data_IF_957712983324
#
_entry.id   IF_957712983324
#
_cell.length_a   1.000
_cell.length_b   1.000
_cell.length_c   1.000
_cell.angle_alpha   90.00
_cell.angle_beta   90.00
_cell.angle_gamma   90.00
#
_symmetry.space_group_name_H-M   'P 1'
#
loop_
_entity.id
_entity.type
_entity.pdbx_description
1 polymer ?
#
# COMPACT_ATOMS: atom_id res chain seq x y z
N UNK A 1 22.20 -19.13 2.29
CA UNK A 1 22.81 -18.14 2.78
C UNK A 1 22.00 -16.74 3.05
N UNK A 2 22.22 -16.02 3.89
CA UNK A 2 21.39 -14.74 4.56
C UNK A 2 21.40 -13.82 2.78
N UNK A 3 20.17 -13.20 2.68
CA UNK A 3 19.80 -12.10 1.70
C UNK A 3 20.50 -11.11 2.03
N UNK A 4 21.22 -10.50 0.69
CA UNK A 4 21.90 -9.64 1.05
C UNK A 4 21.11 -8.45 1.10
N UNK A 5 21.48 -7.40 1.81
CA UNK A 5 20.73 -6.34 2.34
C UNK A 5 20.47 -5.04 1.35
N UNK A 6 20.89 -5.17 -0.12
CA UNK A 6 20.15 -5.08 -1.15
C UNK A 6 19.48 -5.37 -1.55
N UNK A 7 18.91 -6.46 -1.08
CA UNK A 7 17.46 -7.12 -1.56
C UNK A 7 16.37 -6.75 -1.05
N UNK A 8 16.51 -5.60 -0.46
CA UNK A 8 15.33 -5.32 0.24
C UNK A 8 15.23 -3.49 0.50
N UNK A 9 14.25 -3.39 0.77
CA UNK A 9 13.63 -1.78 0.31
C UNK A 9 13.66 -1.13 1.46
N UNK A 10 13.32 -2.32 2.37
CA UNK A 10 13.01 -1.11 4.05
C UNK A 10 13.18 -2.40 5.04
N UNK A 11 14.22 -1.50 5.83
CA UNK A 11 14.10 -2.61 7.39
C UNK A 11 12.77 -1.53 8.16
N UNK A 12 12.41 -2.56 9.09
CA UNK A 12 11.49 -2.11 9.67
C UNK A 12 12.01 -0.75 10.47
N UNK A 13 13.16 0.01 10.90
CA UNK A 13 13.55 1.38 11.12
C UNK A 13 13.12 2.28 10.07
N UNK A 14 13.69 1.74 8.95
CA UNK A 14 13.61 2.76 7.80
C UNK A 14 12.19 2.88 7.18
N UNK A 15 11.56 1.94 7.45
CA UNK A 15 9.83 2.19 7.10
C UNK A 15 9.20 2.90 7.95
N UNK A 16 9.74 2.91 9.40
CA UNK A 16 9.16 3.56 10.37
C UNK A 16 9.78 5.21 10.40
N UNK A 17 10.57 5.29 9.78
CA UNK A 17 11.02 7.03 9.46
C UNK A 17 10.50 7.47 8.52
N UNK A 18 10.00 6.02 7.25
CA UNK A 18 9.64 7.43 6.59
C UNK A 18 8.04 7.15 6.67
N UNK A 19 6.83 6.13 7.54
CA UNK A 19 5.07 6.53 7.91
C UNK A 19 5.78 7.60 8.77
N UNK A 20 6.69 8.56 9.51
CA UNK A 20 6.88 9.24 10.62
C UNK A 20 6.70 10.91 9.44
N UNK A 21 7.02 10.71 8.40
CA UNK A 21 6.80 11.81 7.82
C UNK A 21 5.51 12.00 6.94
N UNK A 22 4.45 11.01 7.02
CA UNK A 22 3.30 10.99 6.66
C UNK A 22 1.80 11.62 7.46
N UNK A 23 0.72 11.69 7.39
CA UNK A 23 0.32 12.07 8.56
C UNK A 23 -0.47 11.12 9.75
N UNK A 24 -0.08 11.34 10.90
CA UNK A 24 -0.45 9.99 10.96
C UNK A 24 -1.87 9.71 11.73
N UNK A 25 -2.98 10.35 11.34
CA UNK A 25 -4.64 9.98 11.54
C UNK A 25 -5.00 9.31 10.11
N UNK A 26 -4.04 9.26 9.35
CA UNK A 26 -4.34 8.11 8.42
C UNK A 26 -4.17 6.80 8.08
N UNK A 27 -5.67 6.28 7.48
CA UNK A 27 -5.20 4.85 7.97
C UNK A 27 -4.37 3.99 7.31
N UNK A 28 -3.70 2.71 7.08
CA UNK A 28 -2.35 2.64 6.29
C UNK A 28 -3.19 0.85 6.47
N UNK A 29 -2.83 0.81 4.54
CA UNK A 29 -3.49 -0.55 3.84
C UNK A 29 -2.58 -0.93 3.07
N UNK A 30 -2.26 -2.19 2.83
CA UNK A 30 -1.63 -3.07 1.94
C UNK A 30 -2.38 -2.72 0.30
N UNK A 31 -1.60 -2.78 -0.72
CA UNK A 31 -1.51 -3.25 -2.33
C UNK A 31 -2.28 -4.79 -2.12
N UNK A 32 -3.41 -5.63 -2.75
CA UNK A 32 -4.04 -7.00 -3.14
C UNK A 32 -3.46 -7.13 -3.70
N UNK A 33 -2.68 -8.43 -3.65
CA UNK A 33 -2.38 -9.53 -4.82
C UNK A 33 -1.91 -11.04 -4.33
N UNK A 34 -2.59 -11.83 -5.35
CA UNK A 34 -3.22 -13.35 -4.88
C UNK A 34 -1.19 -14.17 -4.52
N UNK A 35 -1.34 -14.64 -3.51
CA UNK A 35 -0.41 -15.34 -3.15
C UNK A 35 1.11 -15.36 -3.54
N UNK A 36 2.15 -14.74 -2.49
CA UNK A 36 3.17 -14.61 -2.93
C UNK A 36 3.89 -13.24 -1.54
N UNK A 37 5.31 -13.30 -1.65
CA UNK A 37 5.81 -11.68 -0.77
C UNK A 37 6.48 -11.22 -2.32
N UNK A 38 6.16 -9.61 -1.71
CA UNK A 38 6.87 -8.34 -2.92
C UNK A 38 7.53 -7.46 -1.96
N UNK A 39 8.52 -6.76 -2.11
CA UNK A 39 9.34 -5.75 -1.50
C UNK A 39 8.02 -4.85 -1.02
N UNK A 40 7.83 -3.90 -0.45
CA UNK A 40 7.54 -2.34 -0.65
C UNK A 40 7.80 -1.32 -1.23
N UNK A 41 7.51 -1.39 -2.25
CA UNK A 41 8.30 -0.17 -3.45
C UNK A 41 8.39 1.09 -2.09
N UNK A 42 7.14 2.14 -2.18
CA UNK A 42 6.83 3.09 -1.17
C UNK A 42 5.69 3.45 -0.65
N UNK A 43 5.86 3.97 0.61
CA UNK A 43 4.34 4.16 1.00
C UNK A 43 4.03 5.80 0.00
N UNK A 44 2.36 5.63 0.22
CA UNK A 44 2.21 6.56 -0.80
C UNK A 44 0.37 7.03 -0.49
N UNK A 45 0.00 8.16 -0.31
CA UNK A 45 -1.68 8.84 -0.37
C UNK A 45 -2.11 8.83 -1.28
N UNK A 46 -3.18 7.71 -1.17
CA UNK A 46 -4.04 7.47 -2.27
C UNK A 46 -5.51 7.72 -1.81
N UNK A 47 -6.59 7.92 -2.73
CA UNK A 47 -7.57 8.66 -2.39
C UNK A 47 -8.66 7.37 -2.73
N UNK A 48 -9.31 6.62 -1.82
CA UNK A 48 -10.03 4.97 -1.58
C UNK A 48 -11.30 5.32 -1.54
N UNK A 49 -11.89 4.61 -1.58
CA UNK A 49 -13.48 4.18 -1.63
C UNK A 49 -14.02 2.44 -0.90
N UNK A 50 -14.83 3.02 -0.07
CA UNK A 50 -15.14 1.33 0.42
C UNK A 50 -16.04 0.86 -0.36
N UNK A 51 -15.83 -0.26 -0.51
CA UNK A 51 -16.74 -1.29 -1.72
C UNK A 51 -16.43 -2.70 -1.89
N UNK A 52 -17.17 -3.40 -0.43
CA UNK A 52 -16.75 -4.67 0.39
C UNK A 52 -17.38 -6.02 -0.54
N UNK A 53 -18.27 -5.16 -1.54
CA UNK A 53 -18.67 -6.39 -2.49
C UNK A 53 -18.17 -6.44 -4.12
N UNK A 54 -17.26 -5.66 -3.90
CA UNK A 54 -16.51 -5.71 -5.49
C UNK A 54 -16.43 -6.99 -6.11
N UNK A 55 -17.29 -7.79 -7.33
CA UNK A 55 -17.34 -8.70 -7.64
C UNK A 55 -15.72 -9.11 -8.37
N UNK A 56 -14.47 -8.23 -7.94
CA UNK A 56 -13.56 -8.71 -8.18
C UNK A 56 -12.82 -9.44 -6.99
N UNK A 57 -11.36 -9.91 -6.80
CA UNK A 57 -10.11 -10.21 -6.52
C UNK A 57 -9.05 -8.91 -5.87
N UNK A 58 -10.16 -7.75 -6.36
CA UNK A 58 -9.45 -6.51 -5.69
C UNK A 58 -9.26 -6.06 -4.17
N UNK A 59 -10.02 -6.57 -3.31
CA UNK A 59 -10.44 -6.63 -1.99
C UNK A 59 -10.91 -5.34 -1.73
N UNK A 60 -11.46 -4.96 -0.27
CA UNK A 60 -12.48 -3.92 -0.12
C UNK A 60 -12.26 -2.77 -0.42
N UNK A 61 -11.62 -2.24 -0.50
CA UNK A 61 -10.61 -0.59 -0.56
C UNK A 61 -10.41 -0.77 -2.59
N UNK A 62 -11.36 0.29 -2.98
CA UNK A 62 -10.70 0.87 -4.67
C UNK A 62 -9.94 2.42 -4.57
N UNK A 63 -9.67 2.59 -5.92
CA UNK A 63 -8.96 3.93 -5.83
C UNK A 63 -10.40 4.40 -6.03
N UNK A 64 -10.60 5.43 -5.96
CA UNK A 64 -11.51 7.10 -5.62
C UNK A 64 -11.30 7.93 -6.82
N UNK A 65 -11.54 8.53 -7.81
CA UNK A 65 -11.87 9.58 -8.06
C UNK A 65 -12.19 10.59 -7.36
N UNK A 66 -11.38 11.96 -6.86
CA UNK A 66 -11.59 12.68 -6.12
C UNK A 66 -13.15 13.93 -5.46
N UNK A 67 -14.17 13.35 -6.81
CA UNK A 67 -15.10 13.72 -6.97
C UNK A 67 -16.10 12.63 -6.16
N UNK A 68 -15.32 11.22 -5.53
CA UNK A 68 -16.59 10.89 -4.78
C UNK A 68 -16.81 10.59 -3.40
N UNK A 69 -18.44 11.20 -3.14
CA UNK A 69 -18.65 12.02 -2.04
C UNK A 69 -18.14 10.70 -0.54
N UNK A 70 -18.04 9.35 -0.77
CA UNK A 70 -17.65 8.73 0.21
C UNK A 70 -16.37 8.15 0.52
N UNK A 71 -15.13 9.06 -0.39
CA UNK A 71 -13.95 8.52 -0.84
C UNK A 71 -13.42 9.28 0.81
N UNK A 72 -12.21 8.35 1.50
CA UNK A 72 -10.94 8.94 2.09
C UNK A 72 -9.85 8.48 1.70
N UNK A 73 -8.71 9.08 2.07
CA UNK A 73 -7.01 9.00 2.05
C UNK A 73 -6.91 8.38 2.88
N UNK A 74 -5.84 7.26 2.56
CA UNK A 74 -4.90 6.27 2.97
C UNK A 74 -3.28 6.21 2.76
N UNK A 75 -2.25 5.63 3.28
CA UNK A 75 -1.37 5.34 3.16
C UNK A 75 -1.31 3.71 2.69
N UNK A 76 -1.00 3.70 1.25
CA UNK A 76 -0.80 2.38 0.89
C UNK A 76 0.68 1.82 0.77
N UNK A 77 1.07 1.13 1.55
CA UNK A 77 2.14 0.33 0.84
C UNK A 77 2.15 -0.60 0.18
N UNK A 78 2.41 -0.20 -1.01
CA UNK A 78 2.79 -0.76 -2.78
C UNK A 78 3.66 -1.73 -2.59
N UNK A 79 3.13 -2.51 -2.94
CA UNK A 79 4.29 -3.81 -3.55
C UNK A 79 4.61 -3.56 -4.72
N UNK A 80 6.13 -3.44 -4.95
CA UNK A 80 7.02 -3.61 -5.86
C UNK A 80 6.05 -4.62 -7.13
N UNK A 81 6.15 -4.05 -8.32
CA UNK A 81 5.66 -4.28 -9.38
C UNK A 81 6.68 -5.31 -9.85
N UNK A 82 6.61 -6.10 -10.81
CA UNK A 82 7.48 -6.60 -11.53
C UNK A 82 7.17 -7.12 -13.32
N UNK A 83 7.68 -6.43 -14.26
CA UNK A 83 7.39 -6.25 -15.40
C UNK A 83 8.20 -7.79 -15.77
N UNK A 84 6.87 -9.19 -15.34
CA UNK A 84 7.17 -10.61 -16.00
C UNK A 84 7.60 -10.52 -17.54
#
# INVERSE_FOLDING_TARGET
>A
MKPDKALFHFTVAQLIEELQRLPADLPVLTSGYESGFENIYHPEIVTLKYEPESPYFEGQFQTADDLSPDSFQAVILMREHRDD
#
